data_IF_897586440923
#
_entry.id   IF_897586440923
#
_cell.length_a   1.000
_cell.length_b   1.000
_cell.length_c   1.000
_cell.angle_alpha   90.00
_cell.angle_beta   90.00
_cell.angle_gamma   90.00
#
_symmetry.space_group_name_H-M   'P 1'
#
loop_
_entity.id
_entity.type
_entity.pdbx_description
1 polymer ?
#
# COMPACT_ATOMS: atom_id res chain seq x y z
N UNK A 1 -23.56 -21.36 0.89
CA UNK A 1 -23.34 -19.47 0.73
C UNK A 1 -22.43 -19.35 1.76
N UNK A 2 -20.65 -19.05 1.32
CA UNK A 2 -19.68 -18.86 2.38
C UNK A 2 -20.36 -17.29 2.52
N UNK A 3 -20.47 -16.79 3.32
CA UNK A 3 -20.64 -15.39 3.94
C UNK A 3 -18.97 -14.64 4.13
N UNK A 4 -18.75 -13.74 3.30
CA UNK A 4 -17.75 -13.07 3.56
C UNK A 4 -18.39 -11.79 4.31
N UNK A 5 -17.29 -11.69 5.20
CA UNK A 5 -17.81 -10.45 6.21
C UNK A 5 -16.35 -9.76 6.03
N UNK A 6 -16.69 -7.57 6.23
CA UNK A 6 -15.93 -7.10 6.11
C UNK A 6 -15.50 -6.79 7.47
N UNK A 7 -14.38 -6.15 7.89
CA UNK A 7 -14.28 -6.04 8.67
C UNK A 7 -13.04 -4.60 8.55
N UNK A 8 -13.11 -3.20 9.50
CA UNK A 8 -12.02 -2.21 9.00
C UNK A 8 -10.79 -2.40 9.89
N UNK A 9 -9.37 -2.31 9.67
CA UNK A 9 -8.29 -2.24 9.77
C UNK A 9 -7.76 -0.88 10.04
N UNK A 10 -7.05 -0.11 11.12
CA UNK A 10 -6.63 0.67 10.98
C UNK A 10 -4.83 0.74 11.24
N UNK A 11 -4.21 0.93 10.15
CA UNK A 11 -2.50 1.62 10.47
C UNK A 11 -2.30 2.28 11.63
N UNK A 12 -1.39 1.90 12.74
CA UNK A 12 -1.31 2.94 13.20
C UNK A 12 0.00 4.10 13.23
N UNK A 13 0.60 3.57 12.03
CA UNK A 13 1.65 4.97 11.46
C UNK A 13 1.38 6.00 10.34
N UNK A 14 0.09 4.66 9.71
CA UNK A 14 0.04 5.73 8.39
C UNK A 14 -1.47 6.31 8.70
N UNK A 15 -2.45 5.92 9.70
CA UNK A 15 -3.45 6.59 9.91
C UNK A 15 -4.58 6.34 9.17
N UNK A 16 -4.26 5.36 8.20
CA UNK A 16 -5.03 5.00 7.04
C UNK A 16 -6.11 3.56 7.42
N UNK A 17 -7.02 3.88 6.76
CA UNK A 17 -8.30 2.97 7.34
C UNK A 17 -8.40 1.86 6.19
N UNK A 18 -7.95 0.56 6.54
CA UNK A 18 -8.03 -0.58 5.05
C UNK A 18 -9.36 -1.13 5.56
N UNK A 19 -9.98 -2.05 4.40
CA UNK A 19 -10.99 -3.29 4.38
C UNK A 19 -11.06 -4.24 4.04
N UNK A 20 -10.57 -5.15 5.46
CA UNK A 20 -10.26 -7.00 5.36
C UNK A 20 -11.44 -7.31 5.19
N UNK A 21 -11.26 -8.14 4.08
CA UNK A 21 -12.70 -9.50 3.88
C UNK A 21 -12.16 -10.57 4.65
N UNK A 22 -13.19 -11.07 5.54
CA UNK A 22 -13.12 -12.27 6.14
C UNK A 22 -13.91 -13.18 5.80
N UNK A 23 -13.41 -14.91 5.84
CA UNK A 23 -14.84 -15.83 5.58
C UNK A 23 -14.09 -16.87 6.42
N UNK A 24 -14.63 -17.93 6.65
CA UNK A 24 -15.08 -19.16 7.63
C UNK A 24 -14.68 -20.32 6.98
N UNK A 25 -13.76 -20.84 6.96
CA UNK A 25 -12.71 -22.10 6.00
C UNK A 25 -12.39 -23.20 7.07
N UNK A 26 -13.55 -23.85 7.21
CA UNK A 26 -13.73 -25.13 7.74
C UNK A 26 -13.84 -24.63 9.67
N UNK A 27 -12.63 -25.49 10.27
CA UNK A 27 -12.64 -24.44 11.81
C UNK A 27 -11.57 -23.86 11.52
N UNK A 28 -11.40 -22.67 10.78
CA UNK A 28 -10.68 -21.62 10.45
C UNK A 28 -11.29 -20.79 9.57
N UNK A 29 -10.06 -19.48 9.73
CA UNK A 29 -10.52 -17.93 9.12
C UNK A 29 -9.55 -17.76 7.89
N UNK A 30 -9.67 -17.89 6.72
CA UNK A 30 -9.21 -16.76 6.45
C UNK A 30 -9.61 -15.81 5.80
N UNK A 31 -8.20 -14.67 5.76
CA UNK A 31 -8.97 -13.33 5.08
C UNK A 31 -7.39 -12.52 4.36
N UNK A 32 -8.30 -11.22 3.83
CA UNK A 32 -7.36 -10.74 2.87
C UNK A 32 -8.11 -9.18 2.92
N UNK A 33 -6.75 -8.14 2.76
CA UNK A 33 -7.03 -6.65 2.63
C UNK A 33 -7.64 -6.43 1.35
N UNK A 34 -8.77 -5.90 1.09
CA UNK A 34 -9.09 -5.68 -0.19
C UNK A 34 -8.64 -4.76 -1.23
N UNK A 35 -7.77 -3.49 -0.49
CA UNK A 35 -6.67 -2.57 -0.84
C UNK A 35 -5.51 -3.20 -1.88
N UNK A 36 -5.13 -4.02 -0.74
CA UNK A 36 -3.68 -4.70 -1.10
C UNK A 36 -4.03 -6.48 -0.76
N UNK A 37 -4.09 -7.20 -1.80
CA UNK A 37 -4.80 -8.47 -1.76
C UNK A 37 -3.51 -9.56 -1.35
N UNK A 38 -2.24 -9.27 -1.75
CA UNK A 38 -0.93 -9.96 -1.80
C UNK A 38 -0.95 -10.04 0.13
N UNK A 39 -1.68 -9.20 1.00
CA UNK A 39 -2.09 -9.27 2.40
C UNK A 39 -3.09 -9.92 2.72
N UNK A 40 -2.42 -11.67 2.99
CA UNK A 40 -3.47 -12.55 2.90
C UNK A 40 -3.21 -13.85 3.96
N UNK A 41 -4.28 -14.09 5.41
CA UNK A 41 -3.45 -14.81 6.09
C UNK A 41 -5.00 -15.82 6.47
N UNK A 42 -4.50 -16.97 6.75
CA UNK A 42 -5.21 -17.91 7.70
C UNK A 42 -4.70 -18.23 9.12
N UNK A 43 -6.23 -18.27 9.85
CA UNK A 43 -5.49 -18.29 11.27
C UNK A 43 -7.02 -19.66 11.91
N UNK A 44 -6.93 -19.77 13.26
CA UNK A 44 -8.03 -20.77 13.77
C UNK A 44 -8.91 -19.59 14.41
N UNK A 45 -8.60 -18.83 14.44
CA UNK A 45 -9.86 -17.75 15.46
C UNK A 45 -9.55 -16.45 14.30
N UNK A 46 -10.66 -15.45 14.85
CA UNK A 46 -11.24 -14.51 13.97
C UNK A 46 -10.25 -13.41 14.25
N UNK A 47 -10.29 -13.40 16.04
CA UNK A 47 -8.98 -12.59 16.45
C UNK A 47 -7.88 -12.68 16.28
N UNK A 48 -7.22 -13.56 16.30
CA UNK A 48 -5.96 -14.23 15.62
C UNK A 48 -5.78 -13.78 13.87
N UNK A 49 -6.73 -13.85 13.19
CA UNK A 49 -6.98 -13.36 11.95
C UNK A 49 -6.33 -11.68 11.51
N UNK A 50 -7.26 -11.09 12.63
CA UNK A 50 -7.42 -9.53 12.34
C UNK A 50 -5.80 -9.29 12.52
N UNK A 51 -5.40 -9.69 14.22
CA UNK A 51 -4.12 -9.26 14.65
C UNK A 51 -3.16 -9.45 13.63
N UNK A 52 -3.08 -11.13 12.46
CA UNK A 52 -2.34 -11.25 11.72
C UNK A 52 -2.57 -10.36 10.68
N UNK A 53 -3.63 -9.88 10.32
CA UNK A 53 -3.63 -9.13 9.07
C UNK A 53 -3.30 -7.91 9.23
N UNK A 54 -3.17 -7.32 10.04
CA UNK A 54 -3.00 -5.71 10.65
C UNK A 54 -1.04 -5.42 10.62
N UNK A 55 -0.60 -6.94 11.27
CA UNK A 55 0.81 -6.96 11.25
C UNK A 55 1.47 -6.92 9.92
N UNK A 56 0.67 -7.98 9.13
CA UNK A 56 0.94 -7.92 8.01
C UNK A 56 0.98 -7.32 7.23
N UNK A 57 -0.30 -6.32 6.82
CA UNK A 57 -0.47 -5.06 6.04
C UNK A 57 0.84 -3.83 6.79
N UNK A 58 0.85 -3.70 8.04
CA UNK A 58 1.98 -2.71 8.52
C UNK A 58 3.21 -2.49 7.87
N UNK A 59 3.53 -4.29 7.90
CA UNK A 59 4.94 -4.49 7.36
C UNK A 59 4.93 -4.09 6.20
N UNK A 60 3.89 -4.49 5.34
CA UNK A 60 3.89 -4.39 3.75
C UNK A 60 3.99 -2.69 3.51
N UNK A 61 3.15 -1.93 4.12
CA UNK A 61 3.14 -0.16 4.05
C UNK A 61 4.62 0.30 4.34
N UNK A 62 5.31 -0.55 5.61
CA UNK A 62 6.73 0.01 5.35
C UNK A 62 7.65 -0.19 4.89
N UNK A 63 7.33 -1.46 4.11
CA UNK A 63 8.39 -1.75 3.62
C UNK A 63 7.97 -0.53 1.99
N UNK A 64 6.94 -0.72 1.44
CA UNK A 64 6.84 0.04 0.53
C UNK A 64 7.10 1.90 0.58
N UNK A 65 6.88 2.05 1.81
CA UNK A 65 7.65 3.70 2.16
C UNK A 65 9.30 3.65 2.22
N UNK A 66 9.58 2.42 2.72
CA UNK A 66 10.51 2.32 3.04
C UNK A 66 11.85 2.13 1.30
N UNK A 67 11.19 1.81 0.61
CA UNK A 67 11.52 1.58 -0.97
C UNK A 67 11.47 3.24 -1.67
N UNK A 68 10.09 3.33 -1.51
CA UNK A 68 10.21 4.91 -2.21
C UNK A 68 10.95 6.05 -1.32
N UNK A 69 11.69 5.93 -0.07
CA UNK A 69 12.52 6.59 0.24
C UNK A 69 13.87 6.92 -0.20
N UNK A 70 14.19 5.54 -0.26
CA UNK A 70 15.33 5.14 -1.18
C UNK A 70 15.38 5.64 -2.31
N UNK A 71 14.42 5.04 -3.06
CA UNK A 71 14.17 5.81 -4.59
C UNK A 71 14.64 7.26 -4.55
N UNK A 72 13.38 7.97 -3.96
CA UNK A 72 13.36 9.60 -3.74
C UNK A 72 15.64 9.63 -3.78
N UNK A 73 15.68 9.68 -2.70
CA UNK A 73 17.30 9.77 -2.44
C UNK A 73 18.20 9.45 -3.58
N UNK A 74 18.29 8.17 -3.98
CA UNK A 74 18.76 8.48 -5.30
C UNK A 74 18.51 9.51 -6.33
N UNK A 75 17.36 9.21 -6.50
CA UNK A 75 16.85 10.80 -7.56
C UNK A 75 17.34 11.71 -7.07
N UNK A 76 17.25 12.37 -5.95
CA UNK A 76 17.86 13.42 -5.58
C UNK A 76 19.50 13.59 -5.85
N UNK A 77 20.58 12.30 -5.62
CA UNK A 77 21.48 12.14 -5.75
C UNK A 77 21.93 11.89 -7.52
N UNK A 78 21.28 11.56 -7.91
CA UNK A 78 21.80 11.75 -9.19
C UNK A 78 21.05 12.55 -9.79
N UNK A 79 20.36 13.56 -9.44
CA UNK A 79 20.09 14.95 -10.12
C UNK A 79 18.94 14.89 -10.98
N UNK A 80 18.26 13.59 -11.02
CA UNK A 80 17.29 13.35 -12.38
C UNK A 80 16.35 14.53 -11.70
N UNK A 81 15.93 15.23 -10.74
CA UNK A 81 14.96 15.79 -10.23
C UNK A 81 15.21 17.08 -11.24
N UNK A 82 16.55 17.76 -10.89
CA UNK A 82 17.08 19.18 -12.00
C UNK A 82 17.29 18.50 -13.10
N UNK A 83 17.32 17.38 -13.92
CA UNK A 83 16.92 17.00 -15.22
C UNK A 83 15.63 17.42 -15.89
N UNK A 84 14.83 16.60 -14.96
CA UNK A 84 12.95 16.93 -15.05
C UNK A 84 12.73 18.50 -15.20
N UNK A 85 13.30 19.14 -13.92
CA UNK A 85 13.07 20.47 -14.46
C UNK A 85 13.73 21.59 -15.17
N UNK A 86 15.08 20.92 -15.71
CA UNK A 86 15.53 21.73 -17.09
C UNK A 86 14.60 21.25 -18.75
N UNK A 87 14.03 19.85 -18.12
CA UNK A 87 13.31 19.25 -19.51
C UNK A 87 12.02 20.29 -19.57
N UNK A 88 11.40 20.17 -18.07
CA UNK A 88 10.39 21.31 -18.39
C UNK A 88 10.28 22.66 -18.60
N UNK A 89 11.11 23.32 -18.24
CA UNK A 89 11.54 24.13 -19.06
C UNK A 89 11.97 24.32 -20.23
N UNK A 90 12.26 23.59 -21.10
CA UNK A 90 12.73 23.52 -22.68
C UNK A 90 11.73 23.35 -23.24
N UNK A 91 10.69 22.48 -22.50
CA UNK A 91 9.08 22.39 -23.06
C UNK A 91 8.34 23.22 -23.28
N UNK A 92 8.55 24.38 -21.81
CA UNK A 92 7.53 25.46 -21.69
C UNK A 92 8.38 26.57 -22.94
N UNK A 93 9.42 26.68 -22.99
CA UNK A 93 10.29 27.32 -23.75
C UNK A 93 9.41 27.25 -25.29
N UNK A 94 9.41 25.76 -25.31
CA UNK A 94 9.22 25.50 -27.35
C UNK A 94 7.99 25.80 -27.03
N UNK A 95 6.79 26.10 -26.26
CA UNK A 95 5.33 26.06 -26.57
C UNK A 95 4.52 24.60 -26.18
N UNK A 96 5.10 23.72 -25.76
CA UNK A 96 5.05 22.29 -25.67
C UNK A 96 4.45 22.01 -24.47
N UNK A 97 3.91 23.04 -23.81
CA UNK A 97 3.17 22.58 -22.49
C UNK A 97 1.43 22.25 -23.31
N UNK A 98 1.99 20.68 -23.02
CA UNK A 98 0.26 20.34 -22.98
C UNK A 98 -0.99 21.11 -22.04
N UNK A 99 -1.98 21.49 -22.24
CA UNK A 99 -3.28 21.79 -21.09
C UNK A 99 -3.13 20.73 -20.13
N UNK A 100 -2.73 21.09 -18.81
CA UNK A 100 -3.04 19.85 -17.70
C UNK A 100 -4.30 19.88 -17.63
#
# INVERSE_FOLDING_TARGET
MTHIHTAKIEDPDFAETYTACIQQNGDGWIGWIRDVPEVKCEETTREDLLKTLEHELHKTLIAEWEAWSTQFEQDVKTGKLNSLRDKALDDLRAGRCSDL
#
